data_IF_246683057521
#
_entry.id   IF_246683057521
#
_cell.length_a   1.000
_cell.length_b   1.000
_cell.length_c   1.000
_cell.angle_alpha   90.00
_cell.angle_beta   90.00
_cell.angle_gamma   90.00
#
_symmetry.space_group_name_H-M   'P 1'
#
loop_
_entity.id
_entity.type
_entity.pdbx_description
1 polymer ?
#
# COMPACT_ATOMS: atom_id res chain seq x y z
N UNK A 1 18.38 13.69 14.88
CA UNK A 1 18.53 12.49 14.99
C UNK A 1 19.02 11.90 14.80
N UNK A 2 20.41 12.16 13.59
CA UNK A 2 21.39 11.54 12.80
C UNK A 2 22.84 11.67 12.81
N UNK A 3 22.94 13.23 13.73
CA UNK A 3 24.39 13.65 13.86
C UNK A 3 24.78 13.10 15.14
N UNK A 4 24.45 12.46 15.69
CA UNK A 4 25.77 11.82 16.97
C UNK A 4 26.04 10.57 17.02
N UNK A 5 26.00 10.15 15.75
CA UNK A 5 26.96 8.95 14.74
C UNK A 5 28.23 9.49 14.31
N UNK A 6 28.22 10.62 13.87
CA UNK A 6 29.17 10.99 12.70
C UNK A 6 30.89 11.27 13.47
N UNK A 7 31.26 10.60 14.82
CA UNK A 7 32.53 10.40 15.18
C UNK A 7 33.41 9.40 15.39
N UNK A 8 33.21 8.45 14.42
CA UNK A 8 33.24 7.05 14.83
C UNK A 8 34.46 6.82 13.78
N UNK A 9 35.78 7.35 13.68
CA UNK A 9 36.68 6.77 13.47
C UNK A 9 37.84 6.41 14.19
N UNK A 10 37.89 7.23 15.89
CA UNK A 10 38.52 6.82 17.12
C UNK A 10 37.89 7.31 18.20
N UNK A 11 36.54 8.24 18.22
CA UNK A 11 36.47 8.52 19.17
C UNK A 11 35.23 7.39 20.29
N UNK A 12 35.73 6.30 20.74
CA UNK A 12 34.82 5.21 20.69
C UNK A 12 34.19 4.63 22.35
N UNK A 13 34.35 5.88 23.07
CA UNK A 13 33.35 5.91 24.64
C UNK A 13 32.10 6.77 24.73
N UNK A 14 31.52 7.45 23.80
CA UNK A 14 30.33 8.51 23.70
C UNK A 14 29.13 7.44 23.24
N UNK A 15 29.67 6.59 21.79
CA UNK A 15 29.10 5.26 21.52
C UNK A 15 28.40 4.48 22.40
N UNK A 16 29.15 4.06 23.16
CA UNK A 16 29.22 2.81 24.07
C UNK A 16 27.83 3.27 25.55
N UNK A 17 28.26 4.55 25.37
CA UNK A 17 27.13 5.35 26.48
C UNK A 17 25.35 5.39 26.35
N UNK A 18 25.98 5.74 25.23
CA UNK A 18 24.54 5.68 24.16
C UNK A 18 24.09 4.00 23.96
N UNK A 19 24.92 3.65 23.31
CA UNK A 19 24.04 2.20 23.21
C UNK A 19 23.76 1.48 24.75
N UNK A 20 24.62 1.78 25.93
CA UNK A 20 24.08 1.06 27.12
C UNK A 20 22.62 2.23 27.89
N UNK A 21 22.11 3.28 26.92
CA UNK A 21 21.26 4.13 27.38
C UNK A 21 19.78 3.40 26.94
N UNK A 22 19.46 3.03 28.14
CA UNK A 22 17.89 2.15 28.63
C UNK A 22 16.69 2.28 27.32
N UNK A 23 16.68 3.31 26.57
CA UNK A 23 15.71 3.76 25.69
C UNK A 23 15.91 2.75 24.48
N UNK A 24 17.46 2.87 24.31
CA UNK A 24 17.58 2.51 23.13
C UNK A 24 18.35 0.88 23.06
N UNK A 25 18.47 0.05 23.68
CA UNK A 25 18.94 -1.07 24.54
C UNK A 25 17.10 -1.68 24.49
N UNK A 26 16.13 -1.31 25.10
CA UNK A 26 15.04 -1.75 24.72
C UNK A 26 14.46 -2.75 23.19
N UNK A 27 15.05 -1.50 22.00
CA UNK A 27 14.74 -1.63 20.96
C UNK A 27 16.00 -1.50 19.94
N UNK A 28 16.72 -2.84 19.70
CA UNK A 28 18.16 -2.81 18.92
C UNK A 28 17.71 -2.83 17.41
N UNK A 29 17.99 -2.02 16.69
CA UNK A 29 18.19 -1.73 15.35
C UNK A 29 19.19 -1.69 14.36
N UNK A 30 19.80 -3.16 14.38
CA UNK A 30 20.86 -3.26 13.35
C UNK A 30 21.09 -2.75 12.04
N UNK A 31 19.91 -2.37 11.65
CA UNK A 31 19.68 -1.95 9.98
C UNK A 31 19.91 -0.50 10.04
N UNK A 32 19.87 0.12 10.83
CA UNK A 32 20.21 1.43 10.98
C UNK A 32 21.51 1.88 10.49
N UNK A 33 22.24 1.23 11.25
CA UNK A 33 24.10 0.98 11.50
C UNK A 33 24.24 1.04 9.87
N UNK A 34 23.83 -0.02 9.19
CA UNK A 34 24.46 -0.48 8.08
C UNK A 34 23.78 1.33 6.95
N UNK A 35 22.93 1.52 7.06
CA UNK A 35 22.55 3.03 6.52
C UNK A 35 23.34 4.44 6.53
N UNK A 36 23.89 4.56 7.88
CA UNK A 36 24.63 5.53 7.87
C UNK A 36 26.25 5.89 7.39
N UNK A 37 26.42 4.74 6.58
CA UNK A 37 27.83 4.80 6.27
C UNK A 37 27.97 5.08 4.75
N UNK A 38 26.85 4.78 4.47
CA UNK A 38 26.39 4.94 2.37
C UNK A 38 25.91 6.51 2.19
N UNK A 39 26.79 7.49 1.87
CA UNK A 39 26.36 8.84 1.23
C UNK A 39 25.93 8.63 -0.13
N UNK A 40 26.20 7.60 -0.60
CA UNK A 40 25.56 7.28 -1.77
C UNK A 40 24.72 6.07 -1.93
N UNK A 41 23.26 6.25 -2.36
CA UNK A 41 22.32 5.08 -2.01
C UNK A 41 22.90 3.89 -2.40
N UNK A 42 23.83 3.12 -2.53
CA UNK A 42 24.07 1.92 -2.07
C UNK A 42 23.59 1.32 -0.48
N UNK A 43 23.52 0.75 -0.36
CA UNK A 43 22.90 0.01 0.59
C UNK A 43 24.31 -0.88 1.08
N UNK A 44 24.92 -0.44 1.39
CA UNK A 44 26.36 -1.61 2.07
C UNK A 44 26.27 -1.75 3.12
N UNK A 45 26.80 -2.73 3.47
CA UNK A 45 26.55 -3.79 4.65
C UNK A 45 27.35 -3.39 5.77
N UNK A 46 27.02 -4.18 7.32
CA UNK A 46 27.88 -3.51 8.29
C UNK A 46 29.26 -3.29 8.02
N UNK A 47 30.32 -2.51 8.54
CA UNK A 47 31.47 -3.29 8.10
C UNK A 47 31.97 -4.33 8.93
N UNK A 48 32.47 -5.22 8.48
CA UNK A 48 32.40 -6.76 9.58
C UNK A 48 33.39 -6.00 10.98
N UNK A 49 34.57 -5.17 11.05
CA UNK A 49 34.73 -4.66 12.15
C UNK A 49 34.21 -4.45 13.36
N UNK A 50 33.51 -3.32 12.85
CA UNK A 50 32.48 -2.31 13.84
C UNK A 50 31.35 -3.91 14.30
N UNK A 51 30.80 -5.12 13.37
CA UNK A 51 29.64 -5.45 13.69
C UNK A 51 30.72 -6.95 14.63
N UNK A 52 31.86 -7.10 14.74
CA UNK A 52 32.51 -8.23 15.45
C UNK A 52 32.73 -7.14 16.66
N UNK A 53 33.10 -6.03 16.84
CA UNK A 53 33.27 -5.18 18.25
C UNK A 53 31.77 -5.55 19.18
N UNK A 54 30.75 -4.86 18.23
CA UNK A 54 29.19 -4.50 18.98
C UNK A 54 28.91 -6.79 19.23
N UNK A 55 29.30 -7.38 18.80
CA UNK A 55 28.93 -9.12 19.08
C UNK A 55 30.08 -9.56 20.40
N UNK A 56 31.44 -8.61 20.31
CA UNK A 56 32.37 -8.74 20.90
C UNK A 56 32.56 -8.40 22.16
N UNK A 57 32.03 -6.81 22.37
CA UNK A 57 31.80 -6.24 23.20
C UNK A 57 30.67 -5.58 24.25
N UNK A 58 29.61 -5.67 23.35
CA UNK A 58 28.50 -4.76 23.66
C UNK A 58 27.26 -5.14 23.75
N UNK A 59 27.10 -6.45 22.75
CA UNK A 59 26.06 -7.30 22.55
C UNK A 59 25.88 -8.09 24.36
N UNK A 60 27.29 -8.59 24.33
CA UNK A 60 27.00 -9.59 26.04
C UNK A 60 26.70 -8.52 27.34
N UNK A 61 26.45 -7.55 27.25
CA UNK A 61 26.68 -6.18 28.22
C UNK A 61 25.19 -5.77 28.49
N UNK A 62 24.26 -5.99 26.90
CA UNK A 62 23.12 -5.41 27.02
C UNK A 62 21.77 -6.32 26.86
N UNK A 63 22.99 -7.58 26.12
CA UNK A 63 21.40 -8.84 26.01
C UNK A 63 20.35 -9.22 26.39
N UNK A 64 20.33 -8.61 28.49
CA UNK A 64 19.32 -9.02 29.24
C UNK A 64 18.32 -8.07 28.68
N UNK A 65 18.29 -6.81 28.64
CA UNK A 65 17.23 -5.69 28.37
C UNK A 65 17.13 -5.63 26.47
N UNK A 66 17.45 -6.57 25.96
CA UNK A 66 16.74 -6.55 24.69
C UNK A 66 15.54 -6.89 25.00
N UNK A 67 14.53 -5.93 24.03
CA UNK A 67 13.39 -6.84 23.80
C UNK A 67 12.78 -7.11 22.60
N UNK A 68 13.18 -6.22 21.82
CA UNK A 68 12.77 -6.46 20.16
C UNK A 68 14.33 -6.19 19.61
N UNK A 69 14.19 -7.08 18.61
CA UNK A 69 15.56 -6.61 18.00
C UNK A 69 15.59 -6.95 16.27
N UNK A 70 15.92 -6.14 15.46
CA UNK A 70 15.96 -5.97 13.80
C UNK A 70 17.55 -6.00 13.53
N UNK A 71 17.43 -7.53 12.57
CA UNK A 71 18.58 -7.51 11.92
C UNK A 71 18.16 -7.64 10.43
N UNK A 72 19.70 -7.58 9.84
CA UNK A 72 19.92 -7.85 8.15
C UNK A 72 20.56 -9.39 8.33
N UNK A 73 20.42 -9.96 6.99
CA UNK A 73 20.91 -10.74 6.57
C UNK A 73 22.38 -11.53 6.96
N UNK A 74 22.97 -10.22 6.72
CA UNK A 74 24.61 -10.20 6.82
C UNK A 74 25.19 -10.62 8.40
N UNK A 75 23.91 -9.88 9.12
CA UNK A 75 24.78 -9.78 10.38
C UNK A 75 24.12 -10.30 11.00
N UNK A 76 22.58 -11.10 11.03
CA UNK A 76 21.83 -11.95 11.82
C UNK A 76 22.73 -13.30 12.50
N UNK A 77 23.59 -13.91 11.81
CA UNK A 77 24.10 -15.10 12.64
C UNK A 77 25.13 -14.91 13.59
N UNK A 78 25.95 -13.30 13.45
CA UNK A 78 26.59 -13.50 14.10
C UNK A 78 26.11 -12.48 15.25
N UNK A 79 25.15 -11.56 15.12
CA UNK A 79 23.98 -11.21 16.53
C UNK A 79 23.32 -11.99 17.33
N UNK A 80 22.70 -13.29 16.41
CA UNK A 80 22.18 -14.15 17.74
C UNK A 80 23.11 -14.87 18.29
N UNK A 81 24.14 -15.24 17.64
CA UNK A 81 25.10 -16.23 18.19
C UNK A 81 25.77 -15.31 19.47
N UNK A 82 26.07 -13.96 19.60
CA UNK A 82 26.84 -13.20 20.44
C UNK A 82 26.58 -13.02 21.72
N UNK A 83 24.97 -13.63 21.89
CA UNK A 83 24.33 -13.39 23.38
C UNK A 83 23.12 -14.28 23.41
N UNK A 84 22.50 -14.78 24.60
CA UNK A 84 21.28 -15.38 24.72
C UNK A 84 20.60 -13.80 24.89
N UNK A 85 19.08 -13.63 24.61
CA UNK A 85 18.50 -12.98 25.00
C UNK A 85 17.19 -13.08 25.48
N UNK A 86 17.24 -13.65 26.99
CA UNK A 86 16.14 -13.58 27.13
C UNK A 86 15.01 -13.37 27.50
N UNK A 87 14.69 -11.89 27.27
CA UNK A 87 13.69 -10.91 27.46
C UNK A 87 13.14 -10.64 25.98
N UNK A 88 13.49 -11.19 25.06
CA UNK A 88 13.23 -11.35 23.50
C UNK A 88 11.68 -11.47 23.02
N UNK A 89 11.12 -10.74 22.84
CA UNK A 89 9.96 -10.77 22.48
C UNK A 89 9.21 -10.65 21.35
N UNK A 90 10.18 -9.56 20.15
CA UNK A 90 10.14 -9.41 18.71
C UNK A 90 11.88 -9.32 18.23
N UNK A 91 11.19 -10.25 17.03
CA UNK A 91 12.35 -10.83 16.14
C UNK A 91 12.05 -9.83 14.90
N UNK A 92 12.61 -9.14 14.05
CA UNK A 92 12.46 -8.32 12.84
C UNK A 92 13.51 -8.86 11.97
N UNK A 93 12.95 -9.60 11.11
CA UNK A 93 14.69 -9.96 10.12
C UNK A 93 13.80 -9.30 8.77
N UNK A 94 14.75 -8.49 8.20
CA UNK A 94 15.40 -7.38 7.47
C UNK A 94 15.88 -7.76 5.99
N UNK A 95 15.04 -7.55 4.78
CA UNK A 95 15.68 -7.52 3.06
C UNK A 95 17.12 -9.21 3.77
N UNK A 96 15.99 -10.10 3.26
CA UNK A 96 16.72 -11.42 3.59
C UNK A 96 16.09 -11.95 1.84
N UNK A 97 17.30 -12.52 1.40
CA UNK A 97 17.07 -13.41 0.52
C UNK A 97 16.45 -14.80 1.14
N UNK A 98 14.87 -15.51 0.28
CA UNK A 98 14.45 -16.79 0.03
C UNK A 98 15.30 -17.39 1.15
N UNK A 99 16.49 -18.16 0.19
CA UNK A 99 17.71 -19.70 0.12
C UNK A 99 17.94 -18.95 2.00
N UNK A 100 18.83 -17.99 1.93
CA UNK A 100 18.96 -17.86 3.07
C UNK A 100 18.38 -17.69 4.41
N UNK A 101 16.97 -17.59 4.17
CA UNK A 101 16.26 -17.74 5.85
C UNK A 101 16.39 -19.06 5.30
N UNK A 102 15.60 -19.84 4.69
CA UNK A 102 15.82 -21.34 4.56
C UNK A 102 16.28 -22.21 5.16
N UNK A 103 18.09 -21.88 4.57
CA UNK A 103 18.73 -22.26 5.37
C UNK A 103 19.12 -21.93 6.65
N UNK A 104 18.96 -20.40 7.62
CA UNK A 104 19.26 -20.14 8.55
C UNK A 104 18.26 -20.75 9.21
N UNK A 105 16.98 -21.27 8.96
CA UNK A 105 16.14 -21.93 9.91
C UNK A 105 16.21 -23.23 9.69
N UNK A 106 16.81 -24.28 8.67
CA UNK A 106 16.76 -25.03 8.71
C UNK A 106 18.42 -25.93 9.26
N UNK A 107 19.38 -25.30 9.50
CA UNK A 107 20.70 -25.70 10.48
C UNK A 107 20.90 -24.77 11.35
N UNK A 108 20.52 -23.52 12.05
CA UNK A 108 20.47 -23.13 13.43
C UNK A 108 19.90 -23.14 14.36
N UNK A 109 20.22 -24.49 15.06
CA UNK A 109 19.45 -24.18 16.33
C UNK A 109 19.39 -23.45 17.28
N UNK A 110 20.59 -22.79 17.18
CA UNK A 110 19.99 -21.26 18.37
C UNK A 110 19.23 -20.62 18.12
N UNK A 111 19.30 -20.17 16.79
CA UNK A 111 17.51 -19.42 15.96
C UNK A 111 16.16 -20.50 15.92
N UNK A 112 16.57 -21.34 16.14
CA UNK A 112 15.00 -22.32 16.54
C UNK A 112 14.59 -22.37 18.04
N UNK A 113 15.97 -22.20 18.82
CA UNK A 113 15.67 -22.38 19.99
C UNK A 113 14.78 -20.68 20.56
N UNK A 114 15.55 -19.89 20.02
CA UNK A 114 15.06 -18.37 20.20
C UNK A 114 13.80 -18.14 20.20
N UNK A 115 13.42 -18.84 18.48
CA UNK A 115 11.93 -18.81 18.32
C UNK A 115 10.62 -19.70 18.40
N UNK A 116 11.19 -20.82 19.07
CA UNK A 116 10.21 -21.50 19.77
C UNK A 116 9.95 -21.54 21.40
N UNK A 117 11.09 -20.41 21.99
CA UNK A 117 10.66 -20.31 23.80
C UNK A 117 10.61 -18.28 23.60
N UNK A 118 10.54 -17.69 23.26
CA UNK A 118 10.92 -16.87 23.62
C UNK A 118 10.13 -15.57 22.83
N UNK A 119 10.15 -15.64 21.59
CA UNK A 119 9.80 -14.54 20.52
C UNK A 119 7.92 -15.11 20.50
N UNK A 120 7.50 -14.00 20.67
CA UNK A 120 5.65 -13.39 20.59
C UNK A 120 5.76 -12.64 19.30
N UNK A 121 6.34 -11.87 18.64
CA UNK A 121 6.23 -11.34 17.35
C UNK A 121 7.41 -11.49 16.79
N UNK A 122 6.96 -11.65 15.19
CA UNK A 122 7.62 -11.76 14.53
C UNK A 122 7.44 -10.95 13.27
N UNK A 123 8.51 -10.07 12.74
CA UNK A 123 8.59 -9.96 11.23
C UNK A 123 9.68 -10.06 10.28
N UNK A 124 9.42 -10.44 9.15
CA UNK A 124 9.83 -10.65 8.15
C UNK A 124 9.54 -10.31 7.20
N UNK A 125 10.66 -9.25 6.63
CA UNK A 125 10.42 -8.80 4.91
C UNK A 125 11.84 -9.39 4.25
N UNK A 126 10.90 -10.09 3.27
CA UNK A 126 11.95 -10.96 2.44
C UNK A 126 11.78 -9.95 0.98
N UNK A 127 13.43 -10.18 1.00
CA UNK A 127 14.05 -9.45 -0.46
C UNK A 127 12.77 -9.87 -2.01
N UNK A 128 12.56 -8.97 -2.47
CA UNK A 128 12.05 -9.59 -4.00
C UNK A 128 12.78 -11.38 -4.44
N UNK A 129 11.96 -11.75 -4.40
CA UNK A 129 12.73 -13.38 -5.20
C UNK A 129 13.12 -13.23 -6.71
N UNK A 130 14.41 -13.63 -6.89
CA UNK A 130 14.55 -13.92 -8.49
C UNK A 130 13.81 -14.52 -9.52
N UNK A 131 12.82 -15.53 -8.61
CA UNK A 131 11.76 -16.05 -9.86
C UNK A 131 10.30 -15.54 -8.72
N UNK A 132 9.15 -15.20 -9.31
CA UNK A 132 8.47 -15.24 -8.78
C UNK A 132 7.21 -16.60 -8.06
N UNK A 133 7.51 -18.02 -8.85
CA UNK A 133 7.25 -18.88 -8.47
C UNK A 133 7.72 -19.69 -7.91
N UNK A 134 8.96 -19.67 -6.96
CA UNK A 134 10.06 -19.24 -5.97
C UNK A 134 9.02 -20.95 -5.34
N UNK A 135 9.06 -21.95 -4.85
CA UNK A 135 9.18 -23.14 -4.32
C UNK A 135 9.36 -22.37 -2.70
N UNK A 136 10.56 -22.17 -2.45
CA UNK A 136 11.26 -21.35 -1.39
C UNK A 136 11.03 -21.13 -0.15
N UNK A 137 9.87 -20.27 -0.92
CA UNK A 137 8.60 -19.13 0.41
C UNK A 137 7.94 -19.89 0.60
N UNK A 138 6.86 -20.77 -0.01
CA UNK A 138 6.36 -21.56 0.47
C UNK A 138 7.31 -22.95 1.46
N UNK A 139 8.06 -23.34 1.26
CA UNK A 139 9.20 -24.11 1.98
C UNK A 139 9.37 -23.16 3.02
N UNK A 140 9.85 -21.36 3.36
CA UNK A 140 10.33 -21.01 4.40
C UNK A 140 9.23 -20.87 5.33
N UNK A 141 7.92 -20.40 4.86
CA UNK A 141 6.53 -20.31 5.72
C UNK A 141 6.63 -21.55 6.13
N UNK A 142 6.69 -22.58 5.57
CA UNK A 142 6.51 -24.10 6.17
C UNK A 142 7.38 -24.59 7.08
N UNK A 143 8.56 -23.77 6.71
CA UNK A 143 9.70 -24.14 8.00
C UNK A 143 9.18 -23.15 9.31
N UNK A 144 9.17 -22.11 9.18
CA UNK A 144 8.70 -20.74 10.07
C UNK A 144 7.21 -21.49 10.92
N UNK A 145 6.24 -22.29 10.22
CA UNK A 145 5.54 -22.99 10.85
C UNK A 145 5.50 -24.43 11.26
N UNK A 146 6.57 -25.21 10.69
CA UNK A 146 7.63 -25.90 11.30
C UNK A 146 8.15 -25.86 12.89
N UNK A 147 8.41 -24.69 12.70
CA UNK A 147 9.52 -23.95 13.52
C UNK A 147 8.85 -23.45 14.89
N UNK A 148 7.62 -22.74 14.37
CA UNK A 148 6.73 -22.31 15.55
C UNK A 148 5.96 -23.24 16.39
N UNK A 149 5.17 -24.40 15.38
CA UNK A 149 5.08 -25.75 16.34
C UNK A 149 5.37 -26.71 17.46
N UNK A 150 6.74 -25.95 16.91
CA UNK A 150 7.61 -27.62 18.06
C UNK A 150 7.47 -29.01 16.96
N UNK A 151 7.69 -28.63 15.62
CA UNK A 151 8.67 -30.08 14.70
C UNK A 151 8.19 -31.42 15.68
N UNK A 152 7.36 -31.91 14.37
CA UNK A 152 7.43 -33.65 14.28
C UNK A 152 7.15 -33.78 12.54
N UNK A 153 8.18 -33.81 11.79
CA UNK A 153 8.14 -34.96 10.69
C UNK A 153 6.99 -34.90 10.24
N UNK A 154 6.60 -34.38 8.96
CA UNK A 154 6.23 -34.97 7.50
C UNK A 154 5.14 -36.07 7.77
N UNK A 155 3.97 -35.53 8.38
CA UNK A 155 2.52 -35.93 7.99
C UNK A 155 1.33 -34.79 8.52
N UNK A 156 0.37 -34.73 7.83
CA UNK A 156 -0.25 -33.80 8.01
C UNK A 156 -1.88 -33.93 9.03
N UNK A 157 -1.23 -34.39 10.47
CA UNK A 157 -2.06 -33.85 11.32
C UNK A 157 -1.51 -33.70 12.46
N UNK A 158 -1.62 -32.35 13.15
CA UNK A 158 -1.50 -32.68 14.68
C UNK A 158 -2.38 -30.75 15.63
N UNK A 159 -2.63 -30.51 16.13
CA UNK A 159 -2.61 -29.23 16.74
C UNK A 159 -2.13 -29.54 18.33
N UNK A 160 -1.17 -28.78 17.91
CA UNK A 160 -0.72 -28.22 19.03
C UNK A 160 -0.14 -27.23 19.26
N UNK A 161 -0.13 -26.44 20.32
CA UNK A 161 0.27 -24.68 20.51
C UNK A 161 1.29 -23.39 20.34
N UNK A 162 1.10 -23.03 19.10
CA UNK A 162 2.12 -21.98 18.99
C UNK A 162 2.27 -20.41 19.77
N UNK A 163 2.95 -19.92 20.52
CA UNK A 163 2.92 -18.75 21.50
C UNK A 163 2.85 -17.60 20.39
N UNK A 164 3.12 -17.87 19.18
CA UNK A 164 2.88 -16.34 18.49
C UNK A 164 1.41 -15.56 18.36
N UNK A 165 1.36 -14.76 18.78
CA UNK A 165 0.58 -14.13 18.95
C UNK A 165 0.20 -12.84 17.61
N UNK A 166 1.15 -12.51 17.50
CA UNK A 166 1.08 -11.20 16.13
C UNK A 166 2.17 -11.57 15.16
N UNK A 167 1.97 -11.70 13.78
CA UNK A 167 2.40 -12.15 12.75
C UNK A 167 2.64 -11.09 11.91
N UNK A 168 3.84 -10.30 11.23
CA UNK A 168 3.57 -9.26 10.21
C UNK A 168 4.46 -10.02 9.08
N UNK A 169 3.99 -10.00 8.09
CA UNK A 169 4.59 -10.94 6.56
C UNK A 169 4.61 -9.90 5.38
N UNK A 170 5.79 -9.28 5.13
CA UNK A 170 5.91 -8.27 3.41
C UNK A 170 6.57 -9.98 2.61
N UNK A 171 5.28 -9.75 1.51
CA UNK A 171 5.69 -10.76 0.33
C UNK A 171 5.40 -10.27 -0.76
N UNK A 172 6.30 -10.86 -1.83
CA UNK A 172 6.03 -10.54 -3.09
C UNK A 172 4.55 -10.56 -3.70
N UNK A 173 4.10 -11.99 -3.69
CA UNK A 173 2.67 -12.34 -4.08
C UNK A 173 1.53 -12.83 -3.37
N UNK A 174 0.74 -12.55 -3.33
CA UNK A 174 -0.34 -12.92 -2.13
C UNK A 174 -0.84 -14.69 -1.83
N UNK A 175 -0.66 -15.18 -3.19
CA UNK A 175 -0.50 -16.54 -3.07
C UNK A 175 0.47 -17.25 -2.12
N UNK A 176 1.75 -16.76 -1.71
CA UNK A 176 2.89 -16.89 -1.50
C UNK A 176 2.23 -17.15 0.48
N UNK A 177 0.75 -16.49 0.71
CA UNK A 177 0.39 -15.98 2.25
C UNK A 177 -0.55 -17.11 2.25
N UNK A 178 -0.72 -17.57 1.49
CA UNK A 178 -2.09 -18.68 1.90
C UNK A 178 -1.60 -20.23 2.28
N UNK A 179 -0.34 -20.46 3.05
CA UNK A 179 -0.38 -21.24 4.10
C UNK A 179 -0.46 -20.55 5.21
N UNK A 180 -0.61 -19.34 5.88
CA UNK A 180 -0.47 -18.47 7.54
C UNK A 180 -1.94 -18.40 7.10
N UNK A 181 -2.77 -18.28 6.07
CA UNK A 181 -4.19 -18.00 6.58
C UNK A 181 -4.97 -19.46 6.81
N UNK A 182 -4.13 -20.50 6.76
CA UNK A 182 -5.09 -21.79 6.62
C UNK A 182 -5.40 -22.52 8.05
N UNK A 183 -5.68 -21.37 9.23
CA UNK A 183 -6.07 -21.71 10.42
C UNK A 183 -5.03 -22.71 10.79
N UNK A 184 -3.08 -22.85 10.75
CA UNK A 184 -2.49 -23.51 11.16
C UNK A 184 -2.08 -22.82 12.68
N UNK A 185 -2.01 -21.48 12.52
CA UNK A 185 -2.03 -20.62 14.15
C UNK A 185 -2.52 -20.50 15.21
N UNK A 186 -3.19 -21.25 15.94
CA UNK A 186 -3.93 -21.11 16.37
C UNK A 186 -4.54 -20.49 18.03
N UNK A 187 -3.07 -19.49 17.77
CA UNK A 187 -3.27 -18.90 18.75
C UNK A 187 -3.09 -17.04 18.40
N UNK A 188 -2.72 -16.98 17.22
CA UNK A 188 -2.47 -15.69 16.37
C UNK A 188 -3.89 -14.80 16.72
N UNK A 189 -3.42 -13.80 17.06
CA UNK A 189 -5.06 -12.28 17.57
C UNK A 189 -4.66 -11.51 16.36
N UNK A 190 -3.23 -11.59 16.25
CA UNK A 190 -3.00 -10.45 15.04
C UNK A 190 -2.30 -11.01 13.67
N UNK A 191 -3.08 -10.70 12.59
CA UNK A 191 -1.67 -10.79 11.12
C UNK A 191 -2.07 -9.56 10.36
N UNK A 192 -0.89 -9.46 10.05
CA UNK A 192 -0.39 -8.09 9.07
C UNK A 192 0.58 -8.60 7.53
N UNK A 193 -0.51 -8.55 6.60
CA UNK A 193 0.06 -8.83 5.71
C UNK A 193 0.43 -7.58 4.56
N UNK A 194 1.60 -7.40 3.78
CA UNK A 194 1.79 -6.47 3.09
C UNK A 194 2.02 -7.05 1.96
N UNK A 195 1.52 -6.65 0.84
CA UNK A 195 2.00 -7.60 -0.71
C UNK A 195 2.01 -6.62 -1.60
N UNK A 196 3.51 -6.79 -2.53
CA UNK A 196 3.29 -6.31 -3.69
C UNK A 196 2.61 -6.22 -4.47
N UNK A 197 2.14 -7.57 -4.85
CA UNK A 197 1.54 -7.85 -5.92
C UNK A 197 0.43 -8.99 -5.82
N UNK A 198 -1.12 -8.65 -6.33
CA UNK A 198 -1.65 -9.73 -5.99
C UNK A 198 -2.35 -10.38 -6.95
N UNK A 199 -1.36 -11.30 -7.39
CA UNK A 199 -1.51 -12.29 -8.48
C UNK A 199 -2.18 -13.33 -8.12
N UNK A 200 -3.36 -13.74 -9.31
CA UNK A 200 -4.38 -14.98 -9.07
C UNK A 200 -3.20 -16.24 -9.58
N UNK A 201 -2.48 -17.28 -8.86
CA UNK A 201 -2.03 -18.07 -9.07
C UNK A 201 -3.71 -19.36 -10.15
N UNK A 202 -3.19 -19.18 -10.93
CA UNK A 202 -4.48 -20.30 -11.56
C UNK A 202 -5.15 -21.08 -11.13
N UNK A 203 -5.17 -21.47 -9.42
CA UNK A 203 -5.85 -22.82 -8.98
C UNK A 203 -6.80 -22.45 -7.74
N UNK A 204 -7.40 -22.94 -8.07
CA UNK A 204 -9.10 -23.06 -6.89
C UNK A 204 -8.04 -22.69 -5.53
N UNK A 205 -8.96 -22.02 -4.65
CA UNK A 205 -8.50 -21.32 -3.37
C UNK A 205 -9.05 -23.14 -2.64
N UNK A 206 -8.83 -23.75 -2.40
CA UNK A 206 -8.90 -25.01 -1.80
C UNK A 206 -8.99 -24.52 0.05
N UNK A 207 -10.43 -24.97 0.57
CA UNK A 207 -11.29 -24.50 1.55
C UNK A 207 -10.10 -23.99 2.75
N UNK A 208 -9.88 -22.97 3.11
CA UNK A 208 -9.21 -22.55 4.03
C UNK A 208 -10.15 -22.92 5.36
N UNK A 209 -8.94 -23.24 6.55
CA UNK A 209 -9.59 -23.79 7.54
C UNK A 209 -9.61 -22.28 8.38
N UNK A 210 -10.97 -22.01 9.29
CA UNK A 210 -11.26 -20.90 9.69
C UNK A 210 -10.22 -20.82 11.09
N UNK A 211 -9.38 -19.15 11.40
CA UNK A 211 -9.15 -19.00 12.38
C UNK A 211 -9.67 -18.08 13.06
N UNK A 212 -10.01 -19.29 13.88
CA UNK A 212 -10.57 -18.68 15.34
C UNK A 212 -10.60 -17.98 16.28
N UNK A 213 -8.91 -17.96 16.52
CA UNK A 213 -8.50 -16.67 17.25
C UNK A 213 -8.24 -15.19 16.88
N UNK A 214 -7.94 -15.11 15.55
CA UNK A 214 -7.77 -14.11 14.63
C UNK A 214 -8.82 -13.14 15.28
N UNK A 215 -8.37 -11.87 15.97
CA UNK A 215 -9.48 -10.51 15.84
C UNK A 215 -8.97 -9.49 15.52
N UNK A 216 -6.81 -9.52 14.75
CA UNK A 216 -7.26 -8.01 14.25
C UNK A 216 -6.39 -8.51 12.83
N UNK A 217 -6.90 -7.72 11.69
CA UNK A 217 -6.72 -8.39 10.78
C UNK A 217 -6.29 -6.95 9.68
N UNK A 218 -4.67 -6.96 9.20
CA UNK A 218 -4.06 -5.51 8.43
C UNK A 218 -3.73 -6.47 6.71
N UNK A 219 -4.45 -5.49 5.97
CA UNK A 219 -3.82 -6.46 4.53
C UNK A 219 -3.59 -5.04 3.73
N UNK A 220 -2.48 -4.94 3.12
CA UNK A 220 -1.76 -3.88 2.18
C UNK A 220 -1.21 -4.15 1.00
N UNK A 221 -1.67 -4.11 -0.20
CA UNK A 221 -1.66 -4.24 -1.41
C UNK A 221 -1.01 -2.71 -2.34
N UNK A 222 0.20 -2.84 -2.26
CA UNK A 222 0.90 -2.02 -2.86
C UNK A 222 0.79 -1.27 -4.19
N UNK A 223 0.66 -2.93 -5.21
CA UNK A 223 0.31 -2.94 -6.59
C UNK A 223 -1.16 -2.87 -6.99
N UNK A 224 -1.45 -2.40 -8.02
CA UNK A 224 -3.04 -2.51 -8.56
C UNK A 224 -3.58 -3.73 -8.95
N UNK A 225 -4.30 -4.75 -7.88
CA UNK A 225 -5.29 -5.90 -8.00
C UNK A 225 -6.06 -5.98 -8.86
N UNK A 226 -6.41 -6.94 -9.56
CA UNK A 226 -7.61 -7.35 -10.46
C UNK A 226 -8.49 -8.78 -9.54
N UNK A 227 -7.38 -8.90 -8.44
CA UNK A 227 -8.43 -10.31 -7.90
C UNK A 227 -8.95 -9.71 -6.90
N UNK A 228 -9.52 -8.69 -6.74
CA UNK A 228 -10.52 -8.01 -5.41
C UNK A 228 -11.57 -9.73 -5.01
N UNK A 229 -12.28 -9.41 -6.51
CA UNK A 229 -13.87 -10.34 -6.32
C UNK A 229 -12.93 -11.88 -5.74
N UNK A 230 -12.18 -12.30 -6.55
CA UNK A 230 -11.39 -14.03 -6.73
C UNK A 230 -10.80 -14.30 -5.11
N UNK A 231 -9.70 -13.08 -4.72
CA UNK A 231 -8.95 -13.76 -4.11
C UNK A 231 -9.16 -13.08 -2.28
N UNK A 232 -9.34 -11.52 -2.60
CA UNK A 232 -9.75 -11.09 -1.19
C UNK A 232 -10.70 -10.88 -0.59
N UNK A 233 -12.60 -11.14 -1.32
CA UNK A 233 -13.61 -11.30 -0.91
C UNK A 233 -13.77 -12.85 -0.01
N UNK A 234 -13.58 -13.36 -0.83
CA UNK A 234 -13.25 -14.97 -0.12
C UNK A 234 -12.25 -15.29 1.17
N UNK A 235 -11.28 -14.39 1.33
CA UNK A 235 -10.89 -14.53 2.28
C UNK A 235 -11.14 -14.03 3.25
N UNK A 236 -11.17 -12.36 3.07
CA UNK A 236 -12.47 -11.88 4.71
C UNK A 236 -13.82 -12.89 4.90
N UNK A 237 -14.13 -13.30 4.36
CA UNK A 237 -15.95 -14.26 4.34
C UNK A 237 -15.18 -15.02 5.53
N UNK A 238 -14.08 -15.56 5.44
CA UNK A 238 -13.18 -16.78 6.73
C UNK A 238 -13.31 -16.36 7.64
N UNK A 239 -12.73 -15.08 8.07
CA UNK A 239 -12.37 -13.94 8.71
C UNK A 239 -13.75 -13.07 10.33
N UNK A 240 -14.91 -14.20 9.94
CA UNK A 240 -15.74 -13.67 10.54
C UNK A 240 -16.00 -13.13 11.98
N UNK A 241 -15.16 -13.35 12.61
CA UNK A 241 -14.45 -13.18 14.29
C UNK A 241 -13.96 -12.11 14.36
N UNK A 242 -13.25 -11.32 13.33
CA UNK A 242 -12.58 -9.79 13.34
C UNK A 242 -13.06 -9.06 14.81
N UNK A 243 -12.16 -8.67 15.44
CA UNK A 243 -12.39 -7.26 16.11
C UNK A 243 -12.09 -5.88 15.68
N UNK A 244 -10.99 -5.76 14.57
CA UNK A 244 -10.18 -4.92 14.03
C UNK A 244 -10.00 -5.59 12.52
N UNK A 245 -10.22 -4.80 11.26
CA UNK A 245 -9.99 -4.69 9.87
C UNK A 245 -8.98 -3.99 9.47
N UNK A 246 -8.12 -4.07 8.79
CA UNK A 246 -7.58 -2.79 7.75
C UNK A 246 -7.13 -3.40 6.53
N UNK A 247 -8.07 -2.63 5.63
CA UNK A 247 -7.48 -2.63 4.62
C UNK A 247 -6.98 -1.48 3.74
N UNK A 248 -5.86 -1.67 2.88
CA UNK A 248 -5.31 -0.51 1.95
C UNK A 248 -4.87 -1.13 0.28
N UNK A 249 -6.37 -1.10 -0.50
CA UNK A 249 -5.99 -1.58 -1.62
C UNK A 249 -5.89 -1.08 -2.44
N UNK A 250 -5.09 -1.02 -3.78
CA UNK A 250 -5.86 -0.22 -5.18
C UNK A 250 -6.43 -1.58 -6.33
N UNK A 251 -7.74 -1.39 -6.49
CA UNK A 251 -8.47 -2.32 -7.20
C UNK A 251 -8.68 -1.72 -8.75
N UNK A 252 -8.07 -2.62 -8.93
CA UNK A 252 -8.56 -2.60 -11.07
C UNK A 252 -9.94 -3.66 -11.19
N UNK A 253 -10.67 -2.81 -12.16
CA UNK A 253 -12.26 -3.56 -12.23
C UNK A 253 -12.09 -3.18 -13.88
N UNK A 254 -12.88 -4.40 -14.50
CA UNK A 254 -13.26 -4.13 -15.89
C UNK A 254 -15.02 -4.06 -15.89
N UNK A 255 -15.24 -3.47 -16.43
CA UNK A 255 -16.64 -2.91 -16.62
C UNK A 255 -17.23 -3.18 -15.49
N UNK A 256 -16.97 -3.45 -14.31
CA UNK A 256 -17.90 -3.49 -13.41
C UNK A 256 -17.83 -2.08 -12.77
N UNK A 257 -18.57 -1.85 -11.56
CA UNK A 257 -18.59 -0.31 -10.84
C UNK A 257 -17.58 -0.02 -9.69
N UNK A 258 -17.54 0.52 -9.01
CA UNK A 258 -16.45 1.34 -8.16
C UNK A 258 -17.10 0.37 -6.90
N UNK A 259 -15.90 0.17 -6.27
CA UNK A 259 -16.46 -0.72 -4.75
C UNK A 259 -16.71 0.50 -3.73
N UNK A 260 -18.14 0.08 -3.82
CA UNK A 260 -19.18 1.05 -2.65
C UNK A 260 -19.20 0.43 -1.14
N UNK A 261 -20.02 1.10 -0.19
CA UNK A 261 -20.26 0.62 1.29
C UNK A 261 -21.41 -0.44 0.70
N UNK A 262 -22.25 -0.37 -0.44
CA UNK A 262 -23.85 -1.07 -0.15
C UNK A 262 -22.45 -2.77 -0.79
N UNK A 263 -21.59 -2.85 -1.97
CA UNK A 263 -20.75 -3.89 -1.80
C UNK A 263 -20.19 -4.04 -1.11
N UNK A 264 -19.56 -3.69 -0.30
CA UNK A 264 -18.20 -3.78 0.82
C UNK A 264 -19.35 -4.61 2.06
N UNK A 265 -20.92 -3.94 2.20
CA UNK A 265 -21.42 -4.88 3.16
C UNK A 265 -21.60 -6.04 3.17
N UNK A 266 -22.40 -5.88 1.71
CA UNK A 266 -23.40 -7.36 0.89
C UNK A 266 -22.31 -8.12 0.74
N UNK A 267 -20.92 -8.32 0.65
CA UNK A 267 -20.06 -8.80 0.64
C UNK A 267 -19.26 -9.57 1.63
N UNK A 268 -18.98 -9.01 2.77
CA UNK A 268 -18.40 -9.98 3.72
C UNK A 268 -18.60 -8.60 5.68
N UNK A 269 -18.68 -7.66 5.17
CA UNK A 269 -19.26 -6.89 6.17
C UNK A 269 -20.22 -7.23 6.87
N UNK A 270 -21.44 -7.75 6.48
CA UNK A 270 -22.96 -8.37 6.98
C UNK A 270 -22.27 -9.88 7.59
N UNK A 271 -21.05 -10.86 7.42
CA UNK A 271 -20.97 -11.30 8.41
C UNK A 271 -20.00 -11.08 9.26
N UNK A 272 -19.27 -10.16 9.57
CA UNK A 272 -18.58 -9.56 10.34
C UNK A 272 -19.22 -8.67 11.81
N UNK A 273 -19.97 -9.60 12.63
CA UNK A 273 -20.56 -9.35 13.69
C UNK A 273 -20.15 -8.57 14.85
N UNK A 274 -18.78 -9.30 14.77
CA UNK A 274 -17.62 -8.56 15.89
C UNK A 274 -16.60 -7.49 15.66
N UNK A 275 -16.82 -7.49 14.62
CA UNK A 275 -16.35 -6.05 14.00
C UNK A 275 -16.36 -4.91 14.62
N UNK A 276 -15.35 -4.32 15.55
CA UNK A 276 -15.45 -3.03 16.54
C UNK A 276 -15.18 -1.81 15.76
N UNK A 277 -14.00 -2.08 14.95
CA UNK A 277 -12.88 -0.96 14.14
C UNK A 277 -12.58 -1.43 12.65
N UNK A 278 -12.95 -1.11 11.72
CA UNK A 278 -12.97 -0.93 10.37
C UNK A 278 -12.29 0.03 9.68
N UNK A 279 -11.26 -0.11 9.14
CA UNK A 279 -10.07 0.84 8.70
C UNK A 279 -10.34 0.34 7.03
N UNK A 280 -10.82 1.19 5.93
CA UNK A 280 -10.69 1.02 4.89
C UNK A 280 -10.56 2.12 3.94
N UNK A 281 -9.09 1.93 3.43
CA UNK A 281 -8.28 2.61 1.99
C UNK A 281 -8.48 2.09 0.84
N UNK A 282 -9.37 2.24 -0.35
CA UNK A 282 -9.34 1.96 -1.51
C UNK A 282 -9.08 2.79 -2.90
N UNK A 283 -8.30 2.50 -3.57
CA UNK A 283 -8.43 3.59 -4.68
C UNK A 283 -8.93 2.26 -5.81
N UNK A 284 -10.08 2.29 -6.31
CA UNK A 284 -10.46 1.80 -7.66
C UNK A 284 -10.21 2.23 -9.35
N UNK A 285 -9.68 1.60 -9.69
CA UNK A 285 -9.20 1.58 -11.35
C UNK A 285 -10.59 1.44 -12.36
N UNK A 286 -11.14 1.80 -12.13
CA UNK A 286 -12.35 1.18 -13.53
C UNK A 286 -11.38 1.60 -15.02
N UNK A 287 -11.18 0.05 -15.72
CA UNK A 287 -11.13 -0.06 -16.88
C UNK A 287 -12.56 -0.15 -18.28
N UNK A 288 -12.62 0.78 -18.63
CA UNK A 288 -13.94 0.89 -19.56
C UNK A 288 -12.97 -0.09 -20.90
N UNK A 289 -14.07 -1.09 -21.05
CA UNK A 289 -13.96 -1.69 -22.86
C UNK A 289 -14.47 -0.63 -23.60
N UNK A 290 -13.69 -0.16 -24.67
CA UNK A 290 -14.07 0.78 -25.96
C UNK A 290 -15.29 0.84 -26.47
N UNK A 291 -16.20 -0.29 -25.98
CA UNK A 291 -17.68 -0.34 -26.60
C UNK A 291 -18.86 -0.16 -25.48
N UNK A 292 -18.71 0.66 -24.33
CA UNK A 292 -19.37 0.68 -23.43
C UNK A 292 -20.11 2.61 -23.11
N UNK A 293 -20.89 2.66 -23.10
CA UNK A 293 -21.52 3.92 -22.84
C UNK A 293 -20.84 4.59 -21.70
N UNK A 294 -21.06 5.86 -21.60
CA UNK A 294 -20.10 6.46 -20.45
C UNK A 294 -21.00 6.16 -18.72
N UNK A 295 -20.01 5.35 -18.24
CA UNK A 295 -20.45 5.03 -17.13
C UNK A 295 -19.99 6.29 -16.43
N UNK A 296 -21.04 7.04 -15.65
CA UNK A 296 -20.62 8.10 -14.71
C UNK A 296 -20.23 7.39 -13.36
N UNK A 297 -19.19 7.99 -13.32
CA UNK A 297 -17.61 7.10 -11.49
C UNK A 297 -18.37 8.39 -10.63
N UNK A 298 -18.88 8.06 -9.49
CA UNK A 298 -19.70 8.34 -8.11
C UNK A 298 -18.03 9.57 -8.08
N UNK A 299 -18.92 10.49 -7.74
CA UNK A 299 -18.13 11.59 -7.06
C UNK A 299 -17.54 10.79 -5.48
N UNK A 300 -16.21 11.22 -5.31
CA UNK A 300 -15.92 10.55 -4.25
C UNK A 300 -16.78 11.10 -2.59
N UNK A 301 -17.23 11.89 -3.09
CA UNK A 301 -18.09 12.34 -1.73
C UNK A 301 -19.30 11.19 -1.82
N UNK A 302 -19.98 11.21 -3.05
CA UNK A 302 -21.08 10.27 -3.28
C UNK A 302 -20.65 8.54 -2.25
N UNK A 303 -19.23 8.15 -2.84
CA UNK A 303 -18.72 7.21 -2.16
C UNK A 303 -18.52 6.99 -1.27
N UNK A 304 -18.26 8.11 0.04
CA UNK A 304 -17.83 8.46 1.18
C UNK A 304 -19.30 8.08 1.87
N UNK A 305 -20.42 9.08 1.30
CA UNK A 305 -21.63 8.54 1.51
C UNK A 305 -22.52 7.52 1.82
N UNK A 306 -22.13 6.81 0.42
CA UNK A 306 -22.34 4.81 0.83
C UNK A 306 -21.52 4.37 2.49
N UNK A 307 -20.94 4.70 3.30
CA UNK A 307 -20.55 4.19 4.38
C UNK A 307 -21.07 5.08 5.54
N UNK A 308 -21.64 6.26 5.11
CA UNK A 308 -22.78 7.10 6.15
C UNK A 308 -23.89 6.74 7.03
N UNK A 309 -24.23 5.90 7.81
CA UNK A 309 -24.81 5.29 8.53
C UNK A 309 -24.74 3.84 8.94
N UNK A 310 -23.72 3.30 8.81
CA UNK A 310 -23.22 1.77 8.88
C UNK A 310 -22.22 1.74 10.29
N UNK A 311 -22.16 2.84 10.98
CA UNK A 311 -21.11 3.17 12.28
C UNK A 311 -19.62 2.88 12.26
N UNK A 312 -19.11 2.80 11.09
CA UNK A 312 -17.72 2.82 10.39
C UNK A 312 -16.97 3.97 10.63
N UNK A 313 -16.32 4.60 11.56
CA UNK A 313 -15.72 5.82 11.34
C UNK A 313 -14.74 6.42 10.86
N UNK A 314 -13.70 5.33 10.22
CA UNK A 314 -12.71 5.68 9.52
C UNK A 314 -12.71 4.95 8.06
N UNK A 315 -13.71 5.25 6.81
CA UNK A 315 -13.58 5.10 5.82
C UNK A 315 -13.41 5.93 4.85
N UNK A 316 -11.67 5.94 4.01
CA UNK A 316 -11.42 6.63 3.08
C UNK A 316 -11.52 6.04 2.13
N UNK A 317 -11.96 6.90 1.07
CA UNK A 317 -12.23 6.12 -0.46
C UNK A 317 -11.95 7.31 -1.93
N UNK A 318 -11.03 6.42 -2.66
CA UNK A 318 -10.70 7.35 -3.89
C UNK A 318 -11.00 6.60 -5.50
N UNK A 319 -11.75 7.28 -5.78
CA UNK A 319 -11.59 6.92 -7.64
C UNK A 319 -11.20 7.80 -8.17
N UNK A 320 -10.08 6.90 -9.11
CA UNK A 320 -8.90 7.45 -10.17
C UNK A 320 -9.77 6.86 -11.55
N UNK A 321 -9.77 8.15 -12.14
CA UNK A 321 -10.52 8.28 -13.82
C UNK A 321 -9.04 7.91 -14.45
N UNK A 322 -8.59 6.71 -15.06
CA UNK A 322 -7.66 6.36 -15.88
C UNK A 322 -8.98 7.11 -17.64
N UNK A 323 -8.31 8.76 -17.65
CA UNK A 323 -8.38 8.89 -18.87
C UNK A 323 -7.04 8.89 -20.10
N UNK A 324 -8.05 8.35 -21.31
CA UNK A 324 -6.85 8.04 -22.30
C UNK A 324 -6.02 9.15 -22.68
N UNK A 325 -4.88 9.49 -22.79
CA UNK A 325 -3.68 10.18 -22.96
C UNK A 325 -3.83 10.17 -24.61
N UNK A 326 -4.64 9.61 -25.54
CA UNK A 326 -4.85 10.18 -26.78
C UNK A 326 -5.38 11.48 -26.89
N UNK A 327 -4.64 12.36 -27.99
CA UNK A 327 -4.92 13.75 -27.88
C UNK A 327 -6.42 13.79 -28.64
N UNK A 328 -7.57 14.61 -27.56
CA UNK A 328 -8.68 14.32 -28.14
C UNK A 328 -8.43 15.46 -29.66
N UNK A 329 -9.37 15.19 -30.48
CA UNK A 329 -9.24 15.42 -31.47
C UNK A 329 -10.59 16.29 -31.18
N UNK A 330 -10.09 17.71 -30.71
CA UNK A 330 -10.89 18.96 -30.70
C UNK A 330 -11.73 19.16 -32.18
N UNK A 331 -11.62 19.11 -32.93
CA UNK A 331 -12.34 19.52 -34.40
C UNK A 331 -13.23 18.59 -34.31
N UNK A 332 -14.65 20.10 -34.28
CA UNK A 332 -15.57 20.08 -34.13
C UNK A 332 -16.37 20.23 -35.52
N UNK A 333 -17.33 19.94 -36.04
CA UNK A 333 -18.07 20.34 -37.51
C UNK A 333 -18.32 22.27 -37.35
N UNK A 334 -18.38 22.55 -35.87
CA UNK A 334 -18.39 23.85 -35.83
C UNK A 334 -17.22 24.36 -35.60
N UNK A 335 -16.08 24.13 -35.36
CA UNK A 335 -14.96 24.93 -35.32
C UNK A 335 -14.24 24.96 -37.11
N UNK A 336 -14.47 23.61 -37.64
CA UNK A 336 -13.97 23.80 -39.45
C UNK A 336 -14.56 24.64 -39.81
N UNK A 337 -16.23 24.84 -39.78
CA UNK A 337 -17.61 25.21 -40.80
C UNK A 337 -17.29 26.41 -40.96
N UNK A 338 -17.35 27.04 -39.62
CA UNK A 338 -17.23 28.57 -38.92
C UNK A 338 -15.91 29.19 -38.77
N UNK A 339 -15.43 29.63 -39.60
CA UNK A 339 -13.83 30.18 -39.80
C UNK A 339 -14.60 31.82 -39.31
N UNK A 340 -13.55 32.39 -38.53
CA UNK A 340 -13.63 33.78 -38.97
C UNK A 340 -13.19 34.22 -40.15
N UNK A 341 -14.39 34.81 -41.23
CA UNK A 341 -14.60 35.73 -42.32
C UNK A 341 -13.87 36.95 -42.00
N UNK A 342 -13.00 37.11 -43.10
CA UNK A 342 -12.55 38.59 -43.49
C UNK A 342 -13.78 39.72 -43.90
N UNK A 343 -14.59 40.86 -43.02
CA UNK A 343 -15.50 41.07 -43.47
C UNK A 343 -14.72 42.46 -44.25
N UNK A 344 -15.21 42.45 -45.99
CA UNK A 344 -14.70 43.06 -46.38
C UNK A 344 -15.33 44.72 -46.35
N UNK A 345 -14.66 45.69 -45.91
CA UNK A 345 -14.84 47.17 -45.93
C UNK A 345 -16.49 47.78 -46.39
N UNK A 346 -17.26 47.80 -46.11
CA UNK A 346 -18.01 48.40 -46.99
C UNK A 346 -17.92 49.91 -47.19
N UNK A 347 -17.67 49.44 -48.65
CA UNK A 347 -17.81 51.04 -49.32
C UNK A 347 -18.70 51.97 -49.45
N UNK A 348 -18.55 53.05 -48.26
CA UNK A 348 -19.46 54.16 -48.18
C UNK A 348 -19.23 54.96 -49.76
N UNK A 349 -20.72 54.91 -50.17
CA UNK A 349 -20.98 55.45 -51.46
C UNK A 349 -20.64 57.06 -51.08
N UNK A 350 -19.43 57.70 -51.48
CA UNK A 350 -19.41 58.83 -51.84
C UNK A 350 -20.84 59.70 -52.36
N UNK A 351 -20.61 60.85 -50.93
CA UNK A 351 -22.10 61.62 -51.24
C UNK A 351 -21.65 62.23 -52.69
N UNK A 352 -22.81 62.21 -53.06
CA UNK A 352 -22.81 63.35 -54.49
C UNK A 352 -22.90 64.74 -54.61
N UNK A 353 -22.05 65.46 -55.13
CA UNK A 353 -21.60 66.55 -54.60
C UNK A 353 -22.66 67.84 -54.69
N UNK A 354 -22.85 68.24 -53.70
CA UNK A 354 -24.34 69.02 -53.68
C UNK A 354 -23.95 70.23 -55.00
N UNK A 355 -25.47 70.21 -55.88
CA UNK A 355 -25.68 70.97 -56.90
C UNK A 355 -26.28 72.14 -56.81
N UNK A 356 -26.51 73.18 -56.08
CA UNK A 356 -27.25 74.63 -55.67
C UNK A 356 -27.98 74.37 -56.96
N UNK A 357 -29.61 74.81 -56.80
CA UNK A 357 -30.76 75.10 -58.08
C UNK A 357 -30.34 76.70 -58.09
N UNK A 358 -29.21 76.51 -59.11
CA UNK A 358 -29.56 78.30 -59.74
C UNK A 358 -30.55 79.11 -60.11
N UNK A 359 -31.75 78.01 -60.48
CA UNK A 359 -32.98 78.91 -60.47
C UNK A 359 -33.36 79.59 -59.91
N UNK A 360 -33.84 80.96 -60.35
CA UNK A 360 -34.62 82.19 -59.91
C UNK A 360 -36.06 81.47 -58.60
N UNK A 361 -36.08 81.27 -57.86
CA UNK A 361 -37.15 81.12 -57.23
C UNK A 361 -37.82 82.70 -57.36
N UNK A 362 -39.66 82.01 -58.48
CA UNK A 362 -40.53 82.93 -58.23
C UNK A 362 -41.26 83.11 -57.07
N UNK A 363 -41.10 84.30 -57.12
CA UNK A 363 -41.63 84.59 -55.19
C UNK A 363 -43.12 85.51 -55.33
N UNK A 364 -43.96 84.81 -56.91
CA UNK A 364 -45.30 85.70 -56.93
C UNK A 364 -46.06 85.37 -56.26
N UNK A 365 -46.64 85.07 -54.54
CA UNK A 365 -47.60 85.18 -53.87
C UNK A 365 -48.54 86.17 -54.08
N UNK A 366 -50.29 85.67 -54.78
CA UNK A 366 -50.80 86.47 -55.07
C UNK A 366 -51.58 86.82 -53.96
N UNK A 367 -51.91 87.88 -53.69
CA UNK A 367 -52.32 89.15 -52.54
C UNK A 367 -53.87 88.49 -52.44
N UNK A 368 -54.00 87.88 -51.18
CA UNK A 368 -55.79 87.56 -51.11
C UNK A 368 -56.43 88.61 -50.48
N UNK A 369 -55.89 89.97 -50.96
CA UNK A 369 -56.73 91.20 -50.30
C UNK A 369 -57.73 90.95 -51.70
N UNK A 370 -57.04 91.07 -52.81
CA UNK A 370 -58.16 90.59 -54.34
C UNK A 370 -59.27 90.34 -53.94
N UNK A 371 -60.05 89.45 -53.26
CA UNK A 371 -61.47 88.38 -53.50
C UNK A 371 -62.37 89.17 -52.96
N UNK A 372 -62.56 90.18 -52.28
CA UNK A 372 -63.33 91.30 -51.59
C UNK A 372 -63.97 92.27 -52.35
N UNK A 373 -65.19 92.59 -53.88
CA UNK A 373 -65.70 93.12 -54.32
C UNK A 373 -66.64 93.07 -54.72
#
# INVERSE_FOLDING_TARGET
MVDAFYSISDINQRFNRLALDSLYIRHLDMTTITNMNSLYNQISSMDPQLLSRICRKILPRIHHEVYKLTVEQDSMKQILLAANYPRLYSLSLINFEEEIIYQYLTDNLVLRDLLTKQITHLNIDIKKPVDPWSDTLLNIIALILSLCKKLTVLNFEISMSSTLMKLTINVLNFADCRCVVDGRFSCLSTLIINVENVVDPMGDIAETKKLPKLKSFSFTSFYLTFNYDTLIVPLLCQMINLEELKLYLDVGRFNSTFIDGIQLYDQFLIHMTQLKKFTFYINTTVFKNKNNARVELPSNEDIQHSFIGRGYQQVASSTMRYRSNAPFDDTTTSKTDYKPWTIQPIQTHRLDEYRANTDDMDLNTIDMSSLYK
#
